data_IF_926535630763
#
_entry.id   IF_926535630763
#
_cell.length_a   1.000
_cell.length_b   1.000
_cell.length_c   1.000
_cell.angle_alpha   90.00
_cell.angle_beta   90.00
_cell.angle_gamma   90.00
#
_symmetry.space_group_name_H-M   'P 1'
#
loop_
_entity.id
_entity.type
_entity.pdbx_description
1 polymer ?
#
# COMPACT_ATOMS: atom_id res chain seq x y z
N UNK A 1 -15.04 -6.80 -4.79
CA UNK A 1 -15.67 -5.34 -5.02
C UNK A 1 -16.32 -5.82 -6.76
N UNK A 2 -16.32 -5.12 -7.46
CA UNK A 2 -17.29 -5.58 -8.64
C UNK A 2 -16.17 -5.15 -9.79
N UNK A 3 -16.38 -5.76 -10.71
CA UNK A 3 -15.62 -5.59 -11.69
C UNK A 3 -15.58 -4.00 -12.28
N UNK A 4 -14.72 -3.66 -12.30
CA UNK A 4 -14.32 -2.15 -13.35
C UNK A 4 -14.34 -1.94 -14.80
N UNK A 5 -14.95 -1.93 -15.08
CA UNK A 5 -14.78 -1.74 -16.47
C UNK A 5 -14.09 -0.55 -17.15
N UNK A 6 -13.15 0.18 -18.39
CA UNK A 6 -12.43 1.15 -18.93
C UNK A 6 -14.31 1.61 -19.59
N UNK A 7 -14.19 3.19 -19.03
CA UNK A 7 -15.19 4.00 -19.33
C UNK A 7 -16.60 4.23 -18.16
N UNK A 8 -16.37 3.24 -17.75
CA UNK A 8 -17.43 4.02 -16.29
C UNK A 8 -16.84 4.87 -15.61
N UNK A 9 -17.72 5.63 -15.52
CA UNK A 9 -18.09 6.86 -14.41
C UNK A 9 -18.05 6.42 -12.95
N UNK A 10 -16.91 6.81 -12.09
CA UNK A 10 -17.03 6.81 -10.78
C UNK A 10 -16.74 7.78 -9.70
N UNK A 11 -17.67 8.28 -8.53
CA UNK A 11 -17.34 8.86 -8.36
C UNK A 11 -16.72 8.04 -7.10
N UNK A 12 -15.54 9.55 -6.25
CA UNK A 12 -14.62 9.45 -5.29
C UNK A 12 -15.06 10.34 -4.06
N UNK A 13 -15.11 9.88 -2.96
CA UNK A 13 -15.15 10.55 -1.94
C UNK A 13 -13.91 9.93 -1.22
N UNK A 14 -13.77 10.79 -0.46
CA UNK A 14 -12.55 10.81 0.47
C UNK A 14 -13.13 11.23 1.91
N UNK A 15 -12.99 10.26 3.23
CA UNK A 15 -13.16 10.50 4.37
C UNK A 15 -12.19 10.53 5.27
N UNK A 16 -11.31 11.86 5.66
CA UNK A 16 -10.47 11.34 7.13
C UNK A 16 -10.87 11.43 8.20
N UNK A 17 -10.39 10.43 9.12
CA UNK A 17 -10.99 10.39 9.91
C UNK A 17 -10.12 11.42 11.39
N UNK A 18 -10.00 11.71 12.42
CA UNK A 18 -9.48 12.36 13.28
C UNK A 18 -8.40 11.52 13.94
N UNK A 19 -6.90 11.71 14.31
CA UNK A 19 -5.92 11.54 14.77
C UNK A 19 -6.04 10.09 15.88
N UNK A 20 -5.81 9.09 15.50
CA UNK A 20 -5.71 7.94 16.80
C UNK A 20 -3.67 8.43 17.15
N UNK A 21 -3.86 8.95 18.09
CA UNK A 21 -2.24 9.01 18.38
C UNK A 21 -1.88 10.09 17.75
N UNK A 22 -0.44 9.42 17.03
CA UNK A 22 0.48 9.76 15.65
C UNK A 22 -0.42 9.60 14.54
N UNK A 23 -1.30 8.63 14.06
CA UNK A 23 -1.79 7.87 13.33
C UNK A 23 -3.07 9.09 12.42
N UNK A 24 -3.37 9.80 11.26
CA UNK A 24 -4.60 10.09 10.44
C UNK A 24 -4.77 8.94 9.43
N UNK A 25 -5.82 8.99 9.62
CA UNK A 25 -6.24 7.99 8.78
C UNK A 25 -7.34 8.21 7.16
N UNK A 26 -7.60 7.73 6.74
CA UNK A 26 -8.19 8.45 5.20
C UNK A 26 -8.92 7.60 4.24
N UNK A 27 -9.97 7.33 4.77
CA UNK A 27 -10.80 5.95 3.88
C UNK A 27 -11.21 6.74 2.62
N UNK A 28 -11.50 6.45 1.50
CA UNK A 28 -11.23 6.69 0.04
C UNK A 28 -12.04 5.56 -0.85
N UNK A 29 -13.37 5.79 -0.78
CA UNK A 29 -14.84 4.98 -1.65
C UNK A 29 -14.57 5.51 -3.15
N UNK A 30 -14.60 4.96 -3.81
CA UNK A 30 -15.15 4.21 -5.53
C UNK A 30 -16.50 3.66 -5.71
N UNK A 31 -17.18 4.75 -5.95
CA UNK A 31 -18.58 4.60 -6.56
C UNK A 31 -19.09 4.80 -7.97
N UNK A 32 -19.82 4.00 -7.93
CA UNK A 32 -20.55 3.98 -9.81
C UNK A 32 -22.02 4.51 -9.46
N UNK A 33 -21.99 4.54 -10.83
CA UNK A 33 -23.79 4.87 -10.92
C UNK A 33 -24.39 5.02 -10.10
N UNK A 34 -24.52 3.58 -9.94
CA UNK A 34 -25.70 2.67 -9.03
C UNK A 34 -25.37 2.93 -7.35
N UNK A 35 -24.33 3.94 -7.44
CA UNK A 35 -23.98 3.89 -5.84
C UNK A 35 -23.51 2.88 -4.88
N UNK A 36 -23.32 1.63 -5.48
CA UNK A 36 -22.36 0.90 -5.27
C UNK A 36 -20.89 1.34 -4.94
N UNK A 37 -20.58 0.68 -3.78
CA UNK A 37 -19.15 0.81 -3.53
C UNK A 37 -18.67 -0.22 -4.24
N UNK A 38 -17.81 0.49 -5.33
CA UNK A 38 -16.50 -0.80 -6.51
C UNK A 38 -15.45 -1.14 -5.68
N UNK A 39 -14.58 -0.07 -5.18
CA UNK A 39 -13.29 -0.27 -4.64
C UNK A 39 -12.61 1.22 -3.56
N UNK A 40 -12.28 0.72 -2.67
CA UNK A 40 -12.08 1.55 -1.58
C UNK A 40 -10.39 1.59 -1.68
N UNK A 41 -10.00 2.59 -0.79
CA UNK A 41 -8.55 2.72 0.27
C UNK A 41 -8.65 3.28 1.41
N UNK A 42 -7.79 2.27 2.32
CA UNK A 42 -7.34 3.22 4.00
C UNK A 42 -6.07 3.49 3.54
N UNK A 43 -5.75 4.85 3.81
CA UNK A 43 -4.65 4.76 3.88
C UNK A 43 -4.14 5.51 5.61
N UNK A 44 -2.90 5.30 5.70
CA UNK A 44 -2.23 5.55 7.50
C UNK A 44 -1.12 6.07 6.81
N UNK A 45 -1.54 7.99 7.98
CA UNK A 45 -0.16 8.45 7.51
C UNK A 45 0.40 9.21 9.14
N UNK A 46 1.37 9.76 9.19
CA UNK A 46 1.97 10.26 10.18
C UNK A 46 2.68 11.19 10.25
N UNK A 47 2.22 12.24 10.67
CA UNK A 47 3.22 13.62 10.85
C UNK A 47 4.55 12.81 11.13
N UNK A 48 5.39 13.56 10.22
CA UNK A 48 7.45 14.03 10.60
C UNK A 48 7.52 14.88 10.62
N UNK A 49 8.03 15.61 11.42
CA UNK A 49 9.00 16.88 11.65
C UNK A 49 10.14 16.54 10.24
N UNK A 50 10.30 17.53 9.61
CA UNK A 50 11.27 17.53 8.44
C UNK A 50 12.66 17.83 8.50
N UNK A 51 12.95 18.09 9.80
CA UNK A 51 14.34 18.37 10.07
C UNK A 51 14.88 17.51 11.29
N UNK A 52 14.12 17.06 12.13
CA UNK A 52 14.73 15.68 13.04
C UNK A 52 14.31 14.72 12.40
N UNK A 53 13.57 14.17 11.69
CA UNK A 53 12.73 13.16 11.16
C UNK A 53 11.96 12.29 12.50
N UNK A 54 11.10 12.91 12.67
CA UNK A 54 10.74 11.97 14.10
C UNK A 54 9.18 12.78 13.87
N UNK A 55 8.86 11.18 14.29
CA UNK A 55 7.29 11.62 14.04
C UNK A 55 6.27 12.26 15.34
N UNK A 56 5.99 13.32 14.95
CA UNK A 56 5.07 14.28 16.01
C UNK A 56 3.86 13.23 16.63
N UNK A 57 3.98 13.06 17.61
CA UNK A 57 2.91 12.47 18.18
C UNK A 57 1.53 13.63 18.17
N UNK A 58 1.22 14.61 18.45
CA UNK A 58 0.36 15.34 18.40
C UNK A 58 0.45 16.85 17.08
N UNK A 59 -0.59 17.38 16.96
CA UNK A 59 -0.37 18.00 15.67
C UNK A 59 0.25 19.22 16.51
N UNK A 60 0.85 19.92 15.30
CA UNK A 60 1.28 21.22 14.99
C UNK A 60 0.04 22.21 15.64
N UNK A 61 0.50 23.34 16.89
CA UNK A 61 -0.59 24.17 16.86
C UNK A 61 -1.68 24.75 16.00
N UNK A 62 -0.68 25.02 15.23
CA UNK A 62 -1.08 26.08 13.44
C UNK A 62 -1.79 24.93 13.06
N UNK A 63 -1.81 23.68 13.30
CA UNK A 63 -2.32 23.10 11.75
C UNK A 63 -3.74 22.91 11.89
N UNK A 64 -4.46 23.76 11.21
CA UNK A 64 -6.00 23.98 11.06
C UNK A 64 -6.48 22.53 9.90
N UNK A 65 -7.11 21.70 10.43
CA UNK A 65 -7.55 20.99 9.70
C UNK A 65 -9.40 21.17 8.80
N UNK A 66 -8.88 22.01 7.46
CA UNK A 66 -10.05 22.64 7.11
C UNK A 66 -10.95 21.63 6.84
N UNK A 67 -11.38 19.93 7.06
CA UNK A 67 -12.14 19.20 6.77
C UNK A 67 -12.94 18.75 7.85
N UNK A 68 -14.31 18.20 7.96
CA UNK A 68 -14.99 17.46 8.50
C UNK A 68 -14.41 16.38 8.97
N UNK A 69 -14.40 15.98 10.31
CA UNK A 69 -13.74 14.47 10.72
C UNK A 69 -14.64 13.73 10.98
N UNK A 70 -14.81 12.26 10.12
CA UNK A 70 -15.89 11.24 10.18
C UNK A 70 -15.55 10.10 10.52
N UNK A 71 -16.53 9.27 11.14
CA UNK A 71 -16.53 7.93 11.36
C UNK A 71 -16.11 7.17 9.63
N UNK A 72 -15.29 6.75 9.27
CA UNK A 72 -14.62 5.46 8.52
C UNK A 72 -14.63 3.86 9.08
N UNK A 73 -15.30 3.08 8.01
CA UNK A 73 -15.32 1.46 8.36
C UNK A 73 -13.64 1.10 9.10
N UNK A 74 -13.67 0.47 9.42
CA UNK A 74 -12.66 -0.04 9.97
C UNK A 74 -11.87 -1.40 9.04
N UNK A 75 -10.78 -1.30 8.32
CA UNK A 75 -10.15 -2.42 7.64
C UNK A 75 -9.18 -3.13 8.14
N UNK A 76 -9.03 -4.39 8.43
CA UNK A 76 -7.85 -4.67 8.27
C UNK A 76 -6.67 -5.08 7.69
N UNK A 77 -5.61 -4.09 8.05
CA UNK A 77 -4.65 -3.85 7.09
C UNK A 77 -2.95 -4.93 7.45
N UNK A 78 -3.28 -6.01 8.38
CA UNK A 78 -2.28 -6.62 8.58
C UNK A 78 -1.76 -7.20 7.57
N UNK A 79 -0.50 -7.71 7.89
CA UNK A 79 0.50 -8.22 7.28
C UNK A 79 0.95 -9.30 7.78
N UNK A 80 0.95 -10.69 7.19
CA UNK A 80 1.67 -11.52 8.14
C UNK A 80 3.59 -11.69 7.89
N UNK A 81 3.70 -12.16 8.96
CA UNK A 81 4.77 -12.04 9.49
C UNK A 81 5.78 -13.42 8.63
N UNK A 82 6.36 -13.00 7.48
CA UNK A 82 7.49 -13.97 6.61
C UNK A 82 8.78 -13.50 6.98
N UNK A 83 9.31 -15.07 7.33
CA UNK A 83 10.83 -14.76 7.58
C UNK A 83 11.61 -15.95 6.02
N UNK A 84 11.14 -16.40 5.47
CA UNK A 84 11.59 -17.12 4.53
C UNK A 84 11.13 -17.14 2.83
N UNK A 85 10.64 -15.96 3.03
CA UNK A 85 10.39 -15.39 1.51
C UNK A 85 11.85 -14.98 0.75
N UNK A 86 11.54 -15.61 -0.71
CA UNK A 86 12.83 -15.94 -1.70
C UNK A 86 13.15 -14.60 -2.52
N UNK A 87 14.42 -14.25 -2.76
CA UNK A 87 14.58 -13.55 -3.62
C UNK A 87 14.12 -13.44 -5.18
N UNK A 88 13.57 -12.65 -5.29
CA UNK A 88 12.98 -13.49 -6.82
C UNK A 88 13.42 -12.39 -8.34
N UNK A 89 13.59 -11.39 -8.20
CA UNK A 89 14.39 -10.19 -8.70
C UNK A 89 15.23 -9.10 -7.94
N UNK A 90 15.68 -8.26 -9.15
CA UNK A 90 16.32 -6.85 -8.17
C UNK A 90 15.53 -5.42 -8.78
N UNK A 91 15.18 -4.33 -8.57
CA UNK A 91 14.18 -3.49 -8.87
C UNK A 91 15.09 -1.99 -8.66
N UNK A 92 15.92 -1.97 -10.04
CA UNK A 92 15.89 -0.26 -10.04
C UNK A 92 15.59 0.81 -9.45
N UNK A 93 15.63 1.79 -9.07
CA UNK A 93 14.75 2.97 -8.55
C UNK A 93 15.44 3.99 -9.76
N UNK A 94 14.58 3.73 -10.94
CA UNK A 94 14.72 4.76 -12.22
C UNK A 94 14.17 6.15 -11.98
N UNK A 95 14.60 7.27 -12.97
CA UNK A 95 14.44 8.94 -12.91
C UNK A 95 12.57 8.64 -13.27
N UNK A 96 12.37 8.17 -13.93
CA UNK A 96 11.05 8.26 -14.62
C UNK A 96 10.25 7.60 -13.10
N UNK A 97 10.13 6.65 -12.51
CA UNK A 97 9.64 6.05 -10.99
C UNK A 97 9.58 7.24 -9.93
N UNK A 98 10.75 8.41 -10.14
CA UNK A 98 11.08 9.38 -8.92
C UNK A 98 9.72 10.20 -8.71
N UNK A 99 9.27 11.13 -7.54
CA UNK A 99 8.89 12.03 -7.34
C UNK A 99 9.52 13.41 -7.11
N UNK A 100 9.06 14.50 -6.75
CA UNK A 100 9.72 15.36 -7.22
C UNK A 100 10.97 16.04 -5.94
N UNK A 101 11.00 14.63 -5.14
CA UNK A 101 11.58 14.74 -3.79
C UNK A 101 13.05 13.62 -4.08
N UNK A 102 13.16 12.92 -5.39
CA UNK A 102 14.09 11.83 -6.09
C UNK A 102 13.87 10.80 -5.38
N UNK A 103 13.08 10.81 -4.58
CA UNK A 103 12.06 9.23 -4.32
C UNK A 103 11.17 8.30 -4.92
N UNK A 104 11.91 6.99 -4.67
CA UNK A 104 10.54 6.00 -5.96
C UNK A 104 9.20 6.72 -5.13
N UNK A 105 8.32 7.02 -6.41
CA UNK A 105 7.01 7.26 -6.02
C UNK A 105 6.07 6.46 -5.42
N UNK A 106 5.65 6.53 -4.66
CA UNK A 106 4.14 5.57 -3.71
C UNK A 106 3.35 4.73 -4.55
N UNK A 107 2.90 5.30 -5.71
CA UNK A 107 2.58 4.50 -6.79
C UNK A 107 2.90 2.98 -7.59
N UNK A 108 4.46 3.71 -7.47
CA UNK A 108 5.18 2.85 -8.67
C UNK A 108 5.58 1.16 -7.08
N UNK A 109 5.39 1.40 -6.16
CA UNK A 109 5.56 0.20 -4.96
C UNK A 109 4.57 -0.82 -5.84
N UNK A 110 2.69 -0.20 -6.08
CA UNK A 110 2.22 -1.27 -6.67
C UNK A 110 2.46 -2.00 -8.02
N UNK A 111 3.27 -1.35 -8.94
CA UNK A 111 3.53 -1.60 -9.68
C UNK A 111 4.70 -2.62 -9.62
N UNK A 112 5.39 -2.39 -8.95
CA UNK A 112 6.86 -3.31 -8.64
C UNK A 112 6.71 -4.70 -7.69
N UNK A 113 5.11 -3.99 -7.23
CA UNK A 113 4.60 -5.78 -6.23
C UNK A 113 4.24 -6.48 -7.07
N UNK A 114 3.42 -5.85 -8.32
CA UNK A 114 2.36 -6.71 -9.10
C UNK A 114 3.23 -7.42 -9.96
N UNK A 115 4.48 -7.04 -10.47
CA UNK A 115 5.00 -7.02 -12.05
C UNK A 115 6.35 -7.77 -11.57
N UNK A 116 6.49 -8.38 -9.70
CA UNK A 116 6.78 -9.55 -8.91
C UNK A 116 6.54 -10.71 -8.68
N UNK A 117 5.40 -11.13 -9.09
CA UNK A 117 4.32 -12.19 -8.62
C UNK A 117 4.11 -12.77 -10.02
N UNK A 118 4.19 -14.18 -9.76
CA UNK A 118 3.61 -15.26 -11.14
C UNK A 118 2.46 -14.95 -12.12
N UNK A 119 3.02 -14.64 -12.85
CA UNK A 119 1.88 -14.53 -14.52
C UNK A 119 0.58 -15.23 -13.91
N UNK A 120 0.34 -16.48 -13.58
CA UNK A 120 -0.66 -16.91 -13.07
C UNK A 120 -1.37 -16.36 -12.05
N UNK A 121 -0.98 -15.50 -11.39
CA UNK A 121 -1.68 -14.95 -10.23
C UNK A 121 -2.26 -13.58 -11.00
N UNK A 122 -1.68 -13.04 -11.53
CA UNK A 122 -1.65 -11.29 -12.33
C UNK A 122 -2.48 -11.63 -13.71
N UNK A 123 -2.80 -12.43 -14.08
CA UNK A 123 -3.29 -12.94 -15.26
C UNK A 123 -4.39 -13.59 -15.32
N UNK A 124 -4.30 -14.93 -14.50
CA UNK A 124 -5.57 -15.60 -14.21
C UNK A 124 -6.06 -15.80 -13.16
N UNK A 125 -5.84 -14.77 -12.23
CA UNK A 125 -6.55 -14.22 -10.69
C UNK A 125 -6.88 -12.94 -10.68
N UNK A 126 -7.72 -12.56 -9.90
CA UNK A 126 -8.52 -11.16 -9.60
C UNK A 126 -7.83 -11.07 -8.43
N UNK A 127 -6.97 -9.74 -8.23
CA UNK A 127 -6.58 -8.96 -7.27
C UNK A 127 -7.80 -8.43 -6.20
N UNK A 128 -8.03 -9.06 -4.98
CA UNK A 128 -8.81 -8.41 -4.38
C UNK A 128 -8.51 -7.51 -2.90
N UNK A 129 -7.13 -7.44 -2.24
CA UNK A 129 -6.83 -6.87 -1.64
C UNK A 129 -4.97 -6.56 -1.86
N UNK A 130 -4.55 -5.49 -1.88
CA UNK A 130 -3.39 -4.99 -1.83
C UNK A 130 -3.20 -4.21 -0.72
N UNK A 131 -2.45 -4.62 0.45
CA UNK A 131 -2.19 -3.77 1.67
C UNK A 131 -0.03 -3.72 1.35
N UNK A 132 0.27 -2.46 1.61
CA UNK A 132 1.70 -1.67 1.37
C UNK A 132 1.67 -0.69 2.45
N UNK A 133 2.99 -1.60 4.06
CA UNK A 133 3.53 -0.73 4.52
C UNK A 133 4.64 -0.35 3.99
N UNK A 134 5.09 1.09 4.05
CA UNK A 134 6.18 1.55 3.22
C UNK A 134 7.23 1.89 4.77
N UNK A 135 8.56 1.53 5.37
CA UNK A 135 9.16 1.48 6.17
C UNK A 135 10.42 2.66 6.15
N UNK A 136 10.96 2.54 4.78
CA UNK A 136 12.25 3.86 4.31
C UNK A 136 11.84 4.00 2.95
N UNK A 137 12.57 5.33 2.44
CA UNK A 137 12.24 5.72 1.47
C UNK A 137 13.32 5.50 0.46
N UNK A 138 12.71 5.03 -0.93
CA UNK A 138 14.13 4.39 -1.65
C UNK A 138 14.88 5.58 -2.77
N UNK A 139 16.02 6.07 -3.34
CA UNK A 139 16.13 7.07 -3.83
C UNK A 139 16.64 6.86 -5.11
N UNK A 140 16.45 7.43 -6.42
CA UNK A 140 16.72 7.53 -7.34
C UNK A 140 18.02 6.75 -7.81
N UNK A 141 18.11 5.84 -8.32
CA UNK A 141 19.95 4.78 -8.35
C UNK A 141 19.94 3.50 -7.80
N UNK A 142 19.00 3.40 -6.28
CA UNK A 142 19.01 2.57 -5.43
C UNK A 142 18.54 1.39 -6.40
N UNK A 143 18.95 0.15 -5.86
CA UNK A 143 18.83 -1.09 -6.05
C UNK A 143 17.48 -1.91 -4.85
N UNK A 144 17.06 -2.13 -5.07
CA UNK A 144 15.66 -2.72 -3.93
C UNK A 144 16.19 -4.85 -4.57
N UNK A 145 16.35 -5.65 -3.52
CA UNK A 145 16.14 -7.35 -3.24
C UNK A 145 14.88 -7.02 -3.32
N UNK A 146 14.15 -7.64 -4.30
CA UNK A 146 12.53 -7.90 -4.17
C UNK A 146 12.60 -9.47 -3.64
N UNK A 147 11.97 -9.95 -2.67
CA UNK A 147 11.59 -11.02 -2.38
C UNK A 147 10.31 -11.46 -2.04
N UNK A 148 9.72 -12.77 -2.08
CA UNK A 148 8.49 -12.94 -2.25
C UNK A 148 8.11 -14.22 -2.27
N UNK A 149 6.63 -14.76 -1.17
CA UNK A 149 6.38 -15.87 -0.76
C UNK A 149 4.83 -16.29 -0.84
N UNK A 150 4.34 -17.27 -1.47
CA UNK A 150 3.20 -17.32 -2.01
C UNK A 150 2.05 -17.73 -0.09
N UNK A 151 1.23 -17.38 0.30
CA UNK A 151 0.76 -17.62 1.29
C UNK A 151 -0.63 -18.53 0.84
N UNK A 152 -1.01 -19.27 2.04
CA UNK A 152 -2.06 -20.12 2.02
C UNK A 152 -3.12 -20.18 3.21
N UNK A 153 -4.03 -21.23 3.59
CA UNK A 153 -4.77 -20.82 4.66
C UNK A 153 -3.75 -21.52 5.58
N UNK A 154 -2.91 -21.76 5.81
CA UNK A 154 -2.23 -21.79 7.23
C UNK A 154 -1.47 -20.74 7.35
N UNK A 155 -1.44 -19.97 6.47
CA UNK A 155 -0.49 -18.37 6.56
C UNK A 155 -1.36 -17.65 7.00
N UNK A 156 -3.03 -18.31 7.17
CA UNK A 156 -3.73 -17.09 7.40
C UNK A 156 -4.74 -16.64 6.64
N UNK A 157 -4.43 -16.76 5.48
CA UNK A 157 -5.19 -16.40 4.03
C UNK A 157 -6.22 -16.64 4.34
N UNK A 158 -7.37 -16.09 3.99
CA UNK A 158 -8.64 -16.96 3.45
C UNK A 158 -9.35 -17.92 3.15
N UNK A 159 -10.04 -19.12 2.88
CA UNK A 159 -9.93 -19.85 1.81
C UNK A 159 -10.92 -19.42 0.81
N UNK A 160 -9.94 -19.94 -0.47
CA UNK A 160 -10.30 -19.82 -1.78
C UNK A 160 -9.43 -18.45 -2.06
N UNK A 161 -8.64 -18.06 -1.60
CA UNK A 161 -7.73 -16.94 -1.86
C UNK A 161 -6.29 -17.60 -2.26
N UNK A 162 -5.20 -16.72 -2.92
CA UNK A 162 -4.28 -17.00 -2.43
C UNK A 162 -3.57 -15.70 -2.06
N UNK A 163 -2.78 -15.39 -1.04
CA UNK A 163 -2.01 -14.23 -0.83
C UNK A 163 -0.31 -14.77 -1.19
N UNK A 164 0.28 -13.51 -1.76
CA UNK A 164 1.57 -13.37 -1.89
C UNK A 164 2.34 -12.43 -0.98
N UNK A 165 2.73 -12.60 -0.07
CA UNK A 165 3.67 -11.79 0.67
C UNK A 165 5.19 -11.31 -0.49
N UNK A 166 5.41 -9.96 -0.59
CA UNK A 166 6.30 -9.21 -1.39
C UNK A 166 7.16 -8.11 -0.45
N UNK A 167 8.27 -8.12 -0.20
CA UNK A 167 9.19 -7.73 0.65
C UNK A 167 10.36 -6.54 -0.58
N UNK A 168 10.54 -5.46 -0.61
CA UNK A 168 11.82 -4.83 -0.89
C UNK A 168 12.63 -4.20 -0.17
N UNK A 169 14.10 -4.79 -0.37
CA UNK A 169 15.08 -4.68 0.56
C UNK A 169 16.23 -3.92 -0.15
N UNK A 170 16.94 -2.95 0.36
CA UNK A 170 17.76 -2.23 0.22
C UNK A 170 19.79 -3.28 0.20
N UNK A 171 20.60 -2.61 -0.02
CA UNK A 171 21.72 -3.43 0.29
C UNK A 171 22.51 -3.43 1.24
N UNK A 172 21.58 -2.65 2.81
CA UNK A 172 21.99 -2.59 4.09
C UNK A 172 21.02 -3.89 4.69
N UNK A 173 20.55 -4.06 3.48
CA UNK A 173 19.54 -5.38 4.51
C UNK A 173 18.04 -4.70 5.04
N UNK A 174 18.12 -3.28 4.81
CA UNK A 174 16.60 -2.96 5.89
C UNK A 174 15.65 -3.01 4.56
N UNK A 175 14.42 -3.21 5.28
CA UNK A 175 13.01 -3.21 4.46
C UNK A 175 12.91 -1.66 3.92
N UNK A 176 12.45 -1.72 2.62
CA UNK A 176 11.66 -0.04 1.93
C UNK A 176 10.28 0.00 2.15
N UNK A 177 10.06 -1.52 1.79
CA UNK A 177 8.56 -1.95 1.76
C UNK A 177 8.36 -3.26 2.40
N UNK A 178 7.13 -3.44 2.48
CA UNK A 178 6.45 -5.00 3.02
C UNK A 178 5.04 -5.04 2.45
N UNK A 179 4.41 -6.22 1.64
CA UNK A 179 3.05 -5.44 1.32
C UNK A 179 2.27 -7.17 1.25
N UNK A 180 0.86 -7.44 1.36
CA UNK A 180 0.39 -8.52 0.97
C UNK A 180 -0.63 -8.29 -0.20
N UNK A 181 -0.20 -9.29 -0.87
CA UNK A 181 -1.72 -9.20 -2.23
C UNK A 181 -2.33 -10.19 -1.95
N UNK A 182 -3.39 -10.19 -2.30
CA UNK A 182 -4.72 -11.46 -1.81
C UNK A 182 -5.68 -11.30 -3.50
N UNK A 183 -5.40 -12.65 -4.09
CA UNK A 183 -6.40 -12.91 -5.49
C UNK A 183 -7.12 -13.97 -4.99
N UNK A 184 -8.29 -13.56 -5.54
CA UNK A 184 -9.61 -15.23 -5.65
C UNK A 184 -9.54 -15.44 -7.62
#
# INVERSE_FOLDING_TARGET
YHDIKVGVKLRVVTRPSGPKRAIYNRYTSFINEQGIEVAAQDSKWVLVDTDTRKILRDPPEDLDFPFRIQEIPEQDLSIPKVRDAQQTAVERVTYSRTDDNGHLNNTQYADIILDNLPFSATVERRLKKLVINYHSEAKMGEELAILCKELGESDGIAPGTVGYYVTGRKDDGKKCFEALACFE
#
